data_IF_985451486426
#
_entry.id   IF_985451486426
#
_cell.length_a   1.000
_cell.length_b   1.000
_cell.length_c   1.000
_cell.angle_alpha   90.00
_cell.angle_beta   90.00
_cell.angle_gamma   90.00
#
_symmetry.space_group_name_H-M   'P 1'
#
loop_
_entity.id
_entity.type
_entity.pdbx_description
1 polymer ?
#
# COMPACT_ATOMS: atom_id res chain seq x y z
N UNK A 1 7.91 33.87 0.75
CA UNK A 1 7.27 33.50 -0.75
C UNK A 1 7.44 31.99 -0.67
N UNK A 2 6.63 30.68 -0.38
CA UNK A 2 6.94 29.34 -0.28
C UNK A 2 6.85 29.24 -2.05
N UNK A 3 8.20 28.18 -2.04
CA UNK A 3 8.33 27.82 -3.49
C UNK A 3 7.05 27.00 -4.17
N UNK A 4 6.92 27.15 -5.61
CA UNK A 4 5.74 25.84 -5.97
C UNK A 4 6.29 24.77 -4.63
N UNK A 5 4.75 24.17 -4.49
CA UNK A 5 4.98 22.87 -3.79
C UNK A 5 5.40 21.56 -4.84
N UNK A 6 6.63 21.28 -4.79
CA UNK A 6 7.00 20.28 -5.18
C UNK A 6 6.73 18.82 -5.08
N UNK A 7 5.78 18.36 -5.59
CA UNK A 7 5.16 16.82 -5.55
C UNK A 7 5.88 16.12 -6.46
N UNK A 8 5.79 15.22 -6.26
CA UNK A 8 6.33 13.62 -7.36
C UNK A 8 4.74 12.43 -7.43
N UNK A 9 4.67 12.56 -8.72
CA UNK A 9 3.45 11.76 -8.80
C UNK A 9 3.85 10.33 -9.45
N UNK A 10 3.67 8.93 -9.75
CA UNK A 10 3.73 7.99 -10.34
C UNK A 10 2.19 7.25 -10.39
N UNK A 11 1.89 6.94 -11.45
CA UNK A 11 1.03 6.13 -12.05
C UNK A 11 1.21 4.58 -10.95
N UNK A 12 -0.02 4.29 -10.97
CA UNK A 12 -0.14 2.78 -10.37
C UNK A 12 0.25 1.38 -11.09
N UNK A 13 -0.27 1.53 -12.71
CA UNK A 13 0.65 0.93 -13.48
C UNK A 13 1.83 0.95 -13.42
N UNK A 14 2.56 1.33 -13.52
CA UNK A 14 4.21 1.57 -13.75
C UNK A 14 4.82 1.23 -12.76
N UNK A 15 4.32 1.02 -11.27
CA UNK A 15 5.04 0.48 -9.95
C UNK A 15 5.26 -1.15 -9.71
N UNK A 16 6.46 -1.17 -9.39
CA UNK A 16 7.17 -2.62 -9.62
C UNK A 16 6.07 -3.24 -8.77
N UNK A 17 5.69 -4.57 -9.04
CA UNK A 17 4.73 -5.31 -8.20
C UNK A 17 5.52 -6.71 -7.97
N UNK A 18 4.72 -6.70 -6.23
CA UNK A 18 5.30 -8.00 -5.83
C UNK A 18 4.12 -9.09 -5.16
N UNK A 19 4.61 -10.46 -4.84
CA UNK A 19 3.62 -11.44 -4.34
C UNK A 19 2.47 -11.63 -5.15
N UNK A 20 3.09 -12.31 -6.67
CA UNK A 20 2.23 -12.74 -7.50
C UNK A 20 1.33 -11.53 -8.59
N UNK A 21 1.83 -10.29 -7.85
CA UNK A 21 1.47 -8.66 -8.97
C UNK A 21 0.44 -8.13 -7.80
N UNK A 22 0.06 -8.06 -6.89
CA UNK A 22 -1.25 -8.10 -5.77
C UNK A 22 -0.66 -6.77 -5.12
N UNK A 23 0.56 -6.59 -4.68
CA UNK A 23 0.93 -5.76 -4.23
C UNK A 23 1.86 -4.75 -4.67
N UNK A 24 1.63 -3.56 -5.21
CA UNK A 24 2.60 -2.18 -5.22
C UNK A 24 3.47 -1.94 -4.55
N UNK A 25 4.67 -2.16 -4.85
CA UNK A 25 5.66 -0.90 -3.62
C UNK A 25 6.02 0.23 -4.03
N UNK A 26 4.42 1.09 -3.32
CA UNK A 26 5.15 2.48 -3.57
C UNK A 26 5.54 3.24 -2.62
N UNK A 27 6.32 3.04 -1.57
CA UNK A 27 7.28 3.37 -0.55
C UNK A 27 8.34 3.14 -1.67
N UNK A 28 8.92 2.51 -2.08
CA UNK A 28 9.85 1.90 -3.06
C UNK A 28 10.01 3.07 -4.19
N UNK A 29 9.04 2.87 -4.85
CA UNK A 29 8.65 4.17 -6.14
C UNK A 29 8.86 4.79 -6.26
N UNK A 30 8.53 5.71 -4.87
CA UNK A 30 8.49 7.30 -4.61
C UNK A 30 9.38 7.93 -3.45
N UNK A 31 10.26 6.89 -3.02
CA UNK A 31 11.60 7.01 -2.12
C UNK A 31 11.28 7.23 -1.18
N UNK A 32 10.60 6.75 -0.35
CA UNK A 32 9.84 7.19 0.84
C UNK A 32 10.11 6.62 2.39
N UNK A 33 11.20 7.56 2.52
CA UNK A 33 11.95 6.09 3.82
C UNK A 33 11.52 6.53 5.20
N UNK A 34 10.67 7.61 5.59
CA UNK A 34 9.65 7.97 6.74
C UNK A 34 8.41 7.00 7.20
N UNK A 35 7.72 6.19 6.31
CA UNK A 35 6.85 5.30 6.88
C UNK A 35 7.08 3.94 5.34
N UNK A 36 6.18 3.05 6.05
CA UNK A 36 5.68 1.93 4.65
C UNK A 36 4.20 2.52 4.09
N UNK A 37 4.26 2.49 3.20
CA UNK A 37 3.22 2.75 2.15
C UNK A 37 3.10 1.01 1.22
N UNK A 38 2.58 0.82 0.72
CA UNK A 38 1.74 0.14 -0.35
C UNK A 38 0.48 0.13 -1.16
N UNK A 39 0.58 -0.01 -2.28
CA UNK A 39 -1.51 -0.60 -2.58
C UNK A 39 -1.41 -1.75 -2.94
N UNK A 40 -2.19 -2.20 -2.51
CA UNK A 40 -2.41 -3.73 -2.26
C UNK A 40 -3.59 -4.17 -3.62
N UNK A 41 -3.88 -4.59 -4.31
CA UNK A 41 -5.33 -5.00 -5.47
C UNK A 41 -5.65 -5.87 -4.70
N UNK A 42 -6.85 -6.36 -4.27
CA UNK A 42 -7.48 -7.73 -4.30
C UNK A 42 -8.90 -7.62 -4.75
N UNK A 43 -8.66 -8.87 -5.84
CA UNK A 43 -9.45 -8.94 -6.51
C UNK A 43 -10.78 -9.40 -5.94
N UNK A 44 -11.94 -9.89 -6.12
CA UNK A 44 -12.82 -10.77 -5.60
C UNK A 44 -12.72 -12.51 -5.28
N UNK A 45 -12.82 -12.99 -4.54
CA UNK A 45 -11.78 -14.26 -4.04
C UNK A 45 -10.40 -14.01 -3.77
N UNK A 46 -10.11 -13.00 -3.26
CA UNK A 46 -8.45 -13.27 -3.26
C UNK A 46 -7.57 -14.14 -2.02
N UNK A 47 -8.74 -14.90 -1.38
CA UNK A 47 -8.77 -15.70 -0.34
C UNK A 47 -7.66 -15.39 0.64
N UNK A 48 -6.33 -16.10 0.82
CA UNK A 48 -5.24 -15.91 1.52
C UNK A 48 -3.89 -15.07 1.23
N UNK A 49 -4.35 -14.12 0.14
CA UNK A 49 -3.67 -13.32 -0.76
C UNK A 49 -3.10 -11.96 0.60
N UNK A 50 -4.54 -11.90 1.27
CA UNK A 50 -3.89 -11.29 2.48
C UNK A 50 -3.57 -11.44 3.65
N UNK A 51 -3.11 -12.65 4.31
CA UNK A 51 -3.84 -13.55 5.27
C UNK A 51 -3.26 -12.47 6.82
N UNK A 52 -4.21 -13.18 7.43
CA UNK A 52 -4.44 -12.35 9.08
C UNK A 52 -2.95 -12.41 9.94
N UNK A 53 -2.76 -11.24 10.23
CA UNK A 53 -1.29 -10.48 11.04
C UNK A 53 -1.34 -10.13 12.19
N UNK A 54 -0.39 -10.00 12.65
CA UNK A 54 -0.18 -8.56 14.01
C UNK A 54 1.16 -8.06 13.80
N UNK A 55 1.15 -7.08 14.29
CA UNK A 55 2.57 -6.51 14.74
C UNK A 55 2.81 -6.13 16.36
N UNK A 56 2.24 -6.60 16.86
CA UNK A 56 2.68 -7.07 18.06
C UNK A 56 4.49 -7.39 18.46
N UNK A 57 4.93 -7.36 17.52
CA UNK A 57 6.33 -7.95 17.47
C UNK A 57 7.59 -6.97 17.05
N UNK A 58 6.87 -6.05 15.93
CA UNK A 58 7.79 -4.74 15.96
C UNK A 58 7.21 -3.45 15.77
N UNK A 59 5.76 -4.03 16.51
CA UNK A 59 4.93 -1.96 16.76
C UNK A 59 4.68 -0.73 15.88
N UNK A 60 4.50 -1.69 14.60
CA UNK A 60 3.99 -1.01 13.72
C UNK A 60 2.39 -1.23 13.51
N UNK A 61 2.23 0.07 13.53
CA UNK A 61 0.83 0.81 13.39
C UNK A 61 -0.15 0.98 11.92
N UNK A 62 -0.75 0.67 11.44
CA UNK A 62 -1.46 0.51 10.60
C UNK A 62 -2.73 1.61 9.83
N UNK A 63 -2.30 2.41 8.90
CA UNK A 63 -3.63 3.09 8.28
C UNK A 63 -3.98 2.72 6.74
N UNK A 64 -5.31 1.84 6.74
CA UNK A 64 -6.04 1.38 5.43
C UNK A 64 -7.07 2.23 5.11
N UNK A 65 -6.97 2.63 3.80
CA UNK A 65 -7.62 3.35 2.89
C UNK A 65 -8.03 2.59 1.77
N UNK A 66 -9.27 2.43 1.57
CA UNK A 66 -10.18 2.16 0.66
C UNK A 66 -9.82 2.98 -1.29
N UNK A 67 -9.55 2.66 -2.01
CA UNK A 67 -9.04 3.59 -3.03
C UNK A 67 -10.40 3.04 -4.01
N UNK A 68 -10.62 1.78 -4.34
CA UNK A 68 -11.59 1.50 -5.01
C UNK A 68 -12.24 0.31 -4.53
N UNK A 69 -13.48 0.10 -4.82
CA UNK A 69 -14.36 -1.47 -4.65
C UNK A 69 -15.02 -1.16 -3.44
N UNK A 70 -15.05 -2.12 -2.80
CA UNK A 70 -15.35 -2.69 -1.18
C UNK A 70 -14.52 -3.64 -0.78
N UNK A 71 -14.57 -3.62 0.65
CA UNK A 71 -13.78 -4.80 1.41
C UNK A 71 -14.76 -4.79 2.92
N UNK A 72 -14.26 -5.85 3.60
CA UNK A 72 -15.03 -6.33 4.80
C UNK A 72 -13.23 -5.84 5.62
N UNK A 73 -13.06 -5.43 6.52
CA UNK A 73 -11.88 -5.15 7.12
C UNK A 73 -12.35 -5.73 9.08
N UNK A 74 -11.86 -6.89 9.44
CA UNK A 74 -11.54 -7.77 10.47
C UNK A 74 -10.43 -6.53 11.12
N UNK A 75 -10.24 -6.46 12.47
CA UNK A 75 -9.09 -6.27 13.27
C UNK A 75 -8.98 -6.38 14.85
#
# INVERSE_FOLDING_TARGET
MSGPDTYEVRRLPEIERAFGGAFARVRAALGITAFGVQVVDLPPNSGEIAPEHDHRHDGQEELYLLLSGSAELVV
#
